data_IF_308394373828
#
_entry.id   IF_308394373828
#
_cell.length_a   1.000
_cell.length_b   1.000
_cell.length_c   1.000
_cell.angle_alpha   90.00
_cell.angle_beta   90.00
_cell.angle_gamma   90.00
#
_symmetry.space_group_name_H-M   'P 1'
#
loop_
_entity.id
_entity.type
_entity.pdbx_description
1 polymer ?
#
# COMPACT_ATOMS: atom_id res chain seq x y z
N UNK A 1 -12.40 -86.94 0.99
CA UNK A 1 -12.45 -85.95 2.13
C UNK A 1 -12.99 -84.80 1.65
N UNK A 2 -13.64 -84.56 2.25
CA UNK A 2 -14.23 -83.11 1.51
C UNK A 2 -13.56 -82.00 2.28
N UNK A 3 -12.83 -80.59 1.48
CA UNK A 3 -12.03 -79.58 2.07
C UNK A 3 -13.59 -78.36 1.83
N UNK A 4 -13.80 -77.74 2.52
CA UNK A 4 -15.04 -76.96 3.39
C UNK A 4 -14.53 -75.99 2.36
N UNK A 5 -15.58 -75.54 1.44
CA UNK A 5 -15.86 -74.08 1.08
C UNK A 5 -16.53 -72.99 2.41
N UNK A 6 -15.44 -72.28 2.55
CA UNK A 6 -15.61 -70.63 3.79
C UNK A 6 -15.86 -69.84 2.75
N UNK A 7 -17.07 -68.95 2.45
CA UNK A 7 -16.95 -68.15 2.32
C UNK A 7 -17.94 -67.07 1.22
N UNK A 8 -18.73 -68.30 0.62
CA UNK A 8 -20.37 -67.77 -0.33
C UNK A 8 -21.34 -67.99 0.48
N UNK A 9 -21.33 -67.30 1.33
CA UNK A 9 -22.89 -67.56 2.02
C UNK A 9 -23.22 -66.02 2.88
N UNK A 10 -22.87 -65.37 2.89
CA UNK A 10 -22.50 -63.83 3.19
C UNK A 10 -21.81 -62.69 2.74
N UNK A 11 -21.40 -62.67 1.39
CA UNK A 11 -21.08 -61.39 0.96
C UNK A 11 -19.55 -61.08 1.20
N UNK A 12 -18.95 -61.39 2.28
CA UNK A 12 -17.64 -61.15 2.69
C UNK A 12 -16.33 -61.66 2.56
N UNK A 13 -15.88 -61.89 1.48
CA UNK A 13 -14.32 -62.20 1.25
C UNK A 13 -13.26 -61.59 2.20
N UNK A 14 -12.74 -62.83 2.96
CA UNK A 14 -11.92 -62.84 4.21
C UNK A 14 -10.98 -62.96 3.85
N UNK A 15 -9.79 -62.24 4.04
CA UNK A 15 -8.66 -62.37 3.10
C UNK A 15 -7.65 -62.35 4.16
N UNK A 16 -7.21 -63.28 4.62
CA UNK A 16 -6.50 -63.20 6.18
C UNK A 16 -5.02 -62.96 6.05
N UNK A 17 -4.15 -63.64 5.19
CA UNK A 17 -3.20 -62.70 4.81
C UNK A 17 -2.68 -63.39 3.43
N UNK A 18 -2.34 -62.71 2.44
CA UNK A 18 -1.45 -63.19 0.99
C UNK A 18 -0.27 -63.06 1.74
N UNK A 19 0.46 -63.76 1.52
CA UNK A 19 2.41 -63.63 1.55
C UNK A 19 2.82 -64.04 0.28
N UNK A 20 3.55 -62.89 -0.45
CA UNK A 20 4.45 -62.85 -1.24
C UNK A 20 4.22 -62.56 -2.72
N UNK A 21 4.24 -61.70 -3.09
CA UNK A 21 4.96 -61.21 -4.60
C UNK A 21 3.97 -61.34 -5.90
N UNK A 22 2.72 -61.00 -5.50
CA UNK A 22 1.75 -60.94 -6.72
C UNK A 22 0.53 -59.91 -6.12
N UNK A 23 0.38 -59.09 -7.12
CA UNK A 23 -0.94 -58.39 -7.38
C UNK A 23 -2.04 -58.72 -6.88
N UNK A 24 -2.70 -58.56 -5.40
CA UNK A 24 -4.34 -58.92 -5.81
C UNK A 24 -4.81 -57.82 -6.48
N UNK A 25 -5.30 -57.72 -7.61
CA UNK A 25 -6.09 -56.35 -7.97
C UNK A 25 -7.54 -56.80 -7.46
N UNK A 26 -8.22 -56.03 -6.57
CA UNK A 26 -9.65 -56.26 -6.82
C UNK A 26 -10.23 -55.10 -7.49
N UNK A 27 -10.47 -55.44 -8.98
CA UNK A 27 -11.32 -54.46 -9.74
C UNK A 27 -12.87 -54.81 -9.17
N UNK A 28 -13.11 -53.22 -8.87
CA UNK A 28 -14.68 -53.34 -8.76
C UNK A 28 -15.26 -53.33 -10.10
N UNK A 29 -16.76 -53.53 -10.75
CA UNK A 29 -17.31 -53.58 -12.24
C UNK A 29 -17.68 -51.92 -11.95
N UNK A 30 -17.73 -51.51 -13.51
CA UNK A 30 -18.29 -50.31 -13.63
C UNK A 30 -19.54 -50.26 -12.78
N UNK A 31 -19.56 -48.72 -12.28
CA UNK A 31 -20.90 -48.59 -11.37
C UNK A 31 -20.43 -47.26 -10.26
N UNK A 32 -21.59 -47.00 -9.49
CA UNK A 32 -21.31 -46.61 -8.46
C UNK A 32 -20.98 -47.24 -7.00
N UNK A 33 -20.20 -47.35 -6.54
CA UNK A 33 -19.70 -47.95 -5.38
C UNK A 33 -19.41 -47.18 -4.36
N UNK A 34 -19.59 -47.60 -2.91
CA UNK A 34 -19.14 -47.52 -1.81
C UNK A 34 -18.39 -48.77 -1.33
N UNK A 35 -16.93 -48.61 -0.73
CA UNK A 35 -16.54 -48.89 -0.18
C UNK A 35 -15.74 -48.75 1.24
N UNK A 36 -16.33 -49.43 2.28
CA UNK A 36 -16.58 -49.11 3.84
C UNK A 36 -15.57 -50.06 4.34
N UNK A 37 -14.47 -49.44 4.79
CA UNK A 37 -13.09 -50.03 5.08
C UNK A 37 -13.42 -49.86 6.76
N UNK A 38 -13.96 -50.19 7.55
CA UNK A 38 -14.00 -50.60 9.17
C UNK A 38 -12.54 -51.27 9.49
N UNK A 39 -11.67 -49.76 9.78
CA UNK A 39 -10.63 -50.81 10.41
C UNK A 39 -9.68 -49.11 11.05
N UNK A 40 -8.74 -49.39 12.40
CA UNK A 40 -8.34 -48.59 12.77
C UNK A 40 -7.40 -47.36 12.48
N UNK A 41 -6.67 -48.08 11.26
CA UNK A 41 -5.78 -47.69 10.67
C UNK A 41 -5.81 -47.97 9.11
N UNK A 42 -5.27 -46.91 7.81
CA UNK A 42 -5.41 -47.35 6.70
C UNK A 42 -3.49 -47.24 6.57
N UNK A 43 -2.80 -48.24 6.62
CA UNK A 43 -1.31 -48.08 5.92
C UNK A 43 -1.02 -47.98 4.46
N UNK A 44 -0.54 -47.08 3.81
CA UNK A 44 0.13 -47.35 2.40
C UNK A 44 1.25 -46.78 2.63
N UNK A 45 1.88 -47.86 1.60
CA UNK A 45 3.63 -47.87 1.70
C UNK A 45 4.56 -48.04 0.47
N UNK A 46 5.21 -47.27 0.02
CA UNK A 46 5.89 -47.44 -0.96
C UNK A 46 6.94 -46.67 -1.25
N UNK A 47 8.09 -46.61 -1.84
CA UNK A 47 9.20 -45.85 -2.27
C UNK A 47 8.82 -44.50 -2.40
N UNK A 48 7.36 -44.54 -2.74
CA UNK A 48 6.53 -43.27 -3.02
C UNK A 48 5.11 -43.03 -2.68
N UNK A 49 4.62 -43.31 -1.78
CA UNK A 49 2.85 -43.79 -1.73
C UNK A 49 1.96 -42.71 -2.54
N UNK A 50 1.01 -42.80 -2.77
CA UNK A 50 -0.09 -42.08 -3.46
C UNK A 50 -1.63 -42.84 -2.91
N UNK A 51 -2.12 -42.02 -3.24
CA UNK A 51 -3.54 -42.20 -3.34
C UNK A 51 -4.17 -41.41 -4.82
N UNK A 52 -4.32 -41.82 -5.76
CA UNK A 52 -4.87 -41.43 -6.79
C UNK A 52 -6.40 -41.25 -7.63
N UNK A 53 -6.75 -40.27 -8.09
CA UNK A 53 -8.03 -39.96 -8.33
C UNK A 53 -7.64 -39.58 -10.27
N UNK A 54 -8.36 -40.40 -10.78
CA UNK A 54 -8.46 -40.15 -12.55
C UNK A 54 -9.85 -40.60 -12.83
N UNK A 55 -9.95 -39.17 -13.45
CA UNK A 55 -11.24 -39.19 -14.44
C UNK A 55 -11.08 -39.72 -15.78
N UNK A 56 -12.07 -40.13 -16.07
CA UNK A 56 -11.52 -40.38 -17.89
C UNK A 56 -12.36 -39.30 -19.09
N UNK A 57 -13.79 -38.52 -18.05
CA UNK A 57 -14.17 -38.03 -19.17
C UNK A 57 -13.22 -36.77 -19.86
N UNK A 58 -14.04 -36.18 -20.59
CA UNK A 58 -13.29 -34.98 -21.22
C UNK A 58 -12.74 -33.81 -20.79
N UNK A 59 -11.69 -33.36 -20.32
CA UNK A 59 -11.61 -32.20 -18.95
C UNK A 59 -11.39 -32.92 -18.06
N UNK A 60 -11.40 -34.52 -17.23
CA UNK A 60 -11.05 -35.31 -16.59
C UNK A 60 -9.73 -34.53 -15.95
N UNK A 61 -9.67 -34.77 -14.63
CA UNK A 61 -8.19 -33.96 -13.41
C UNK A 61 -7.42 -35.30 -13.63
N UNK A 62 -6.16 -35.60 -13.21
CA UNK A 62 -5.86 -36.44 -12.51
C UNK A 62 -5.13 -35.87 -11.62
N UNK A 63 -5.51 -36.57 -9.82
CA UNK A 63 -4.52 -35.47 -9.00
C UNK A 63 -4.91 -36.25 -8.15
N UNK A 64 -4.07 -36.32 -6.95
CA UNK A 64 -3.99 -37.37 -5.81
C UNK A 64 -3.25 -36.87 -4.58
N UNK A 65 -2.79 -37.14 -3.06
CA UNK A 65 -2.27 -37.13 -2.78
C UNK A 65 -0.95 -37.91 -2.59
N UNK A 66 -0.02 -37.58 -2.53
CA UNK A 66 1.21 -38.22 -2.85
C UNK A 66 2.30 -38.07 -1.79
N UNK A 67 3.07 -38.65 -1.32
CA UNK A 67 4.22 -38.36 -0.63
C UNK A 67 5.49 -37.70 -1.88
N UNK A 68 6.23 -36.86 -1.21
CA UNK A 68 7.25 -36.37 -2.35
C UNK A 68 7.94 -35.95 -1.59
N UNK A 69 9.36 -36.21 -1.58
CA UNK A 69 10.42 -35.36 -1.31
C UNK A 69 10.55 -35.83 0.49
N UNK A 70 9.59 -36.67 1.71
CA UNK A 70 9.85 -36.32 2.42
C UNK A 70 8.21 -35.69 3.48
N UNK A 71 7.19 -34.96 2.38
CA UNK A 71 6.25 -34.37 2.61
C UNK A 71 5.10 -33.98 2.10
N UNK A 72 4.20 -34.50 2.69
CA UNK A 72 2.25 -34.74 1.83
C UNK A 72 2.16 -33.88 1.37
N UNK A 73 1.79 -34.26 0.08
CA UNK A 73 1.04 -33.15 -1.08
C UNK A 73 0.38 -33.44 -2.12
N UNK A 74 -1.06 -32.65 -2.39
CA UNK A 74 -1.66 -32.17 -3.41
C UNK A 74 -1.03 -32.31 -4.91
N UNK A 75 -0.64 -33.63 -5.96
CA UNK A 75 -0.29 -34.30 -6.84
C UNK A 75 -1.03 -33.55 -8.43
N UNK A 76 -0.48 -33.41 -9.24
CA UNK A 76 -1.17 -33.31 -10.32
C UNK A 76 -0.22 -34.42 -11.56
N UNK A 77 -1.03 -35.09 -11.70
CA UNK A 77 -0.32 -36.59 -12.15
C UNK A 77 -0.29 -36.56 -13.93
N UNK A 78 -1.52 -35.25 -14.42
CA UNK A 78 -0.76 -35.16 -15.70
C UNK A 78 -0.13 -34.20 -16.01
N UNK A 79 0.22 -32.89 -15.40
CA UNK A 79 0.98 -32.04 -15.01
C UNK A 79 2.24 -32.64 -14.34
N UNK A 80 2.77 -33.88 -14.29
CA UNK A 80 4.04 -34.37 -13.54
C UNK A 80 4.44 -32.97 -12.22
N UNK A 81 3.39 -32.24 -11.24
CA UNK A 81 3.80 -31.27 -10.96
C UNK A 81 2.69 -31.47 -9.75
N UNK A 82 3.09 -30.34 -8.36
CA UNK A 82 2.56 -30.06 -7.03
C UNK A 82 1.55 -29.20 -7.23
N UNK A 83 0.87 -29.48 -6.76
CA UNK A 83 -0.31 -28.38 -6.57
C UNK A 83 -0.67 -27.57 -5.47
N UNK A 84 -0.29 -28.37 -4.20
CA UNK A 84 -0.16 -28.03 -3.36
C UNK A 84 0.49 -28.32 -1.89
N UNK A 85 1.72 -28.09 -1.23
CA UNK A 85 2.17 -28.56 -0.10
C UNK A 85 1.17 -28.39 1.02
N UNK A 86 0.85 -29.83 1.60
CA UNK A 86 -0.19 -29.32 2.79
C UNK A 86 0.51 -29.62 4.02
N UNK A 87 1.98 -29.48 4.34
CA UNK A 87 3.00 -29.23 5.56
C UNK A 87 3.37 -27.85 5.39
N UNK A 88 4.31 -27.61 4.20
CA UNK A 88 4.34 -25.98 4.21
C UNK A 88 3.08 -25.03 4.44
N UNK A 89 1.78 -25.30 3.80
CA UNK A 89 0.73 -24.47 4.19
C UNK A 89 0.49 -23.20 5.14
N UNK A 90 1.32 -23.76 6.59
CA UNK A 90 0.97 -22.74 7.18
C UNK A 90 2.08 -21.93 7.42
N UNK A 91 3.38 -22.29 7.03
CA UNK A 91 4.28 -21.49 6.32
C UNK A 91 4.79 -20.17 5.41
N UNK A 92 3.35 -20.40 4.54
CA UNK A 92 3.24 -19.57 3.54
C UNK A 92 2.19 -18.19 3.48
N UNK A 93 1.50 -18.32 5.17
CA UNK A 93 1.21 -16.73 5.42
C UNK A 93 2.02 -16.09 6.72
N UNK A 94 2.24 -14.77 6.24
CA UNK A 94 3.02 -13.72 6.93
C UNK A 94 2.54 -13.98 8.46
N UNK A 95 1.62 -14.72 8.74
CA UNK A 95 1.54 -15.74 10.04
C UNK A 95 0.21 -16.72 10.02
N UNK A 96 0.27 -17.23 9.77
CA UNK A 96 -0.91 -18.56 10.93
C UNK A 96 -1.99 -19.01 10.51
N UNK A 97 -2.91 -18.02 9.47
CA UNK A 97 -3.88 -19.49 8.63
C UNK A 97 -4.54 -18.14 8.05
N UNK A 98 -6.26 -18.20 7.71
CA UNK A 98 -6.89 -17.63 6.63
C UNK A 98 -7.35 -16.07 7.42
N UNK A 99 -6.24 -15.54 6.59
CA UNK A 99 -6.37 -13.67 6.60
C UNK A 99 -5.95 -12.91 7.83
N UNK A 100 -4.91 -12.63 7.87
CA UNK A 100 -4.49 -11.69 9.07
C UNK A 100 -3.04 -11.46 8.51
N UNK A 101 -3.37 -10.36 8.15
CA UNK A 101 -2.15 -8.84 7.34
C UNK A 101 -1.94 -7.81 8.98
N UNK A 102 -1.15 -7.78 10.02
CA UNK A 102 -1.54 -6.88 10.63
C UNK A 102 0.32 -6.46 10.97
N UNK A 103 0.19 -5.14 11.43
CA UNK A 103 1.78 -4.23 11.69
C UNK A 103 2.35 -3.94 10.05
N UNK A 104 1.16 -3.87 8.77
CA UNK A 104 2.31 -3.28 7.74
C UNK A 104 2.64 -1.45 7.93
N UNK A 105 4.15 -1.83 8.29
CA UNK A 105 4.70 -0.27 8.57
C UNK A 105 5.17 -0.10 7.25
N UNK A 106 5.42 -0.66 6.09
CA UNK A 106 5.85 -0.71 4.61
C UNK A 106 4.93 -1.25 3.89
N UNK A 107 3.98 -0.02 2.79
CA UNK A 107 3.64 -0.69 1.83
C UNK A 107 4.01 -0.09 0.29
N UNK A 108 4.95 -0.04 -0.16
CA UNK A 108 5.58 0.44 -1.32
C UNK A 108 5.57 -0.16 -2.51
N UNK A 109 4.51 -1.27 -2.57
CA UNK A 109 4.07 -2.01 -4.20
C UNK A 109 2.62 -2.75 -3.94
N UNK A 110 2.47 -1.70 -3.38
CA UNK A 110 0.69 -2.54 -3.33
C UNK A 110 -0.29 -1.35 -4.13
N UNK A 111 -0.91 -2.54 -5.44
CA UNK A 111 -1.42 -1.89 -6.41
C UNK A 111 -2.99 -0.79 -6.49
N UNK A 112 -2.49 0.42 -6.61
CA UNK A 112 -3.32 1.62 -6.23
C UNK A 112 -3.18 2.33 -4.92
N UNK A 113 -2.06 1.54 -4.22
CA UNK A 113 -1.17 2.68 -3.38
C UNK A 113 0.31 3.11 -3.36
N UNK A 114 0.16 4.82 -3.59
CA UNK A 114 1.60 5.43 -3.61
C UNK A 114 1.69 6.60 -2.39
N UNK A 115 2.50 6.06 -1.60
CA UNK A 115 3.25 7.82 -0.79
C UNK A 115 3.83 8.79 -1.04
N UNK A 116 4.31 8.45 -2.33
CA UNK A 116 5.17 9.34 -2.94
C UNK A 116 4.42 10.31 -4.11
N UNK A 117 2.92 10.28 -4.00
CA UNK A 117 2.04 10.84 -4.78
C UNK A 117 1.02 11.88 -3.57
N UNK A 118 1.53 11.62 -1.91
CA UNK A 118 0.74 11.72 -1.08
C UNK A 118 0.69 13.80 -0.94
N UNK A 119 2.46 14.33 -0.66
CA UNK A 119 2.33 15.46 -0.49
C UNK A 119 2.12 16.04 -2.09
N UNK A 120 2.12 15.70 -3.00
CA UNK A 120 1.20 15.97 -4.60
C UNK A 120 -0.27 16.17 -4.40
N UNK A 121 -0.70 15.71 -3.61
CA UNK A 121 -2.28 15.90 -3.62
C UNK A 121 -2.47 16.98 -2.71
N UNK A 122 -1.96 17.00 -1.71
CA UNK A 122 -2.50 18.54 -0.85
C UNK A 122 -2.05 19.74 -1.52
N UNK A 123 -0.81 19.57 -2.46
CA UNK A 123 -0.61 21.02 -3.64
C UNK A 123 -2.35 21.62 -4.20
N UNK A 124 -2.24 22.96 -4.55
CA UNK A 124 -3.31 23.58 -5.19
C UNK A 124 -3.71 22.80 -6.11
N UNK A 125 -4.75 22.55 -6.63
CA UNK A 125 -5.71 21.86 -7.64
C UNK A 125 -5.62 20.24 -7.35
N UNK A 126 -4.56 19.48 -6.45
CA UNK A 126 -4.46 18.37 -6.04
C UNK A 126 -5.79 17.68 -5.50
N UNK A 127 -6.03 16.40 -6.00
CA UNK A 127 -6.91 15.75 -5.53
C UNK A 127 -7.53 15.63 -3.87
N UNK A 128 -6.65 15.76 -3.65
CA UNK A 128 -7.13 16.33 -1.75
C UNK A 128 -6.85 17.94 -1.39
N UNK A 129 -6.76 18.90 -2.56
CA UNK A 129 -7.29 19.94 -2.30
C UNK A 129 -7.58 20.64 -0.92
N UNK A 130 -6.97 21.68 -0.27
CA UNK A 130 -8.24 22.26 0.79
C UNK A 130 -9.36 22.79 -0.01
N UNK A 131 -10.32 22.74 0.50
CA UNK A 131 -11.76 22.69 -0.07
C UNK A 131 -11.87 24.30 0.86
N UNK A 132 -12.81 25.45 0.08
CA UNK A 132 -13.19 26.66 0.56
C UNK A 132 -13.54 26.51 2.02
N UNK A 133 -12.71 27.92 2.94
CA UNK A 133 -12.41 27.98 4.00
C UNK A 133 -12.13 26.42 5.44
N UNK A 134 -11.56 26.14 4.58
CA UNK A 134 -10.54 24.67 4.93
C UNK A 134 -9.85 25.00 6.19
N UNK A 135 -8.74 27.01 6.02
CA UNK A 135 -8.04 26.87 6.67
C UNK A 135 -8.64 27.99 7.99
N UNK A 136 -9.30 27.14 9.08
CA UNK A 136 -9.52 27.91 10.31
C UNK A 136 -8.38 28.52 11.08
N UNK A 137 -8.78 30.05 11.67
CA UNK A 137 -7.57 30.33 12.13
C UNK A 137 -6.99 29.94 13.10
N UNK A 138 -7.34 28.49 14.23
CA UNK A 138 -6.95 27.95 15.07
C UNK A 138 -5.65 26.98 14.44
N UNK A 139 -5.82 27.06 13.07
CA UNK A 139 -4.76 25.90 12.54
C UNK A 139 -3.75 26.63 11.70
N UNK A 140 -3.87 27.85 12.02
CA UNK A 140 -3.14 28.90 11.36
C UNK A 140 -1.93 29.37 12.75
N UNK A 141 -1.35 28.40 13.29
CA UNK A 141 0.22 28.93 13.76
C UNK A 141 0.77 30.67 13.59
N UNK A 142 0.17 31.69 13.86
CA UNK A 142 0.75 32.75 13.76
C UNK A 142 1.87 33.23 14.78
N UNK A 143 3.27 33.29 13.99
CA UNK A 143 4.77 33.43 15.27
C UNK A 143 4.88 34.88 14.31
N UNK A 144 5.37 35.82 14.75
CA UNK A 144 6.64 36.81 14.31
C UNK A 144 8.00 36.09 14.17
N UNK A 145 8.51 36.31 12.99
CA UNK A 145 10.18 36.18 13.29
C UNK A 145 11.02 37.23 14.02
N UNK A 146 12.24 37.34 13.48
CA UNK A 146 12.84 38.62 13.87
C UNK A 146 12.68 39.43 12.81
N UNK A 147 12.93 41.28 12.89
CA UNK A 147 13.00 41.79 12.55
C UNK A 147 13.68 42.27 11.68
N UNK A 148 13.29 42.53 10.54
CA UNK A 148 14.92 43.24 9.97
C UNK A 148 14.49 44.74 9.43
N UNK A 149 15.68 45.12 8.74
CA UNK A 149 16.16 46.65 8.63
C UNK A 149 16.28 46.54 6.86
N UNK A 150 15.50 47.03 6.44
CA UNK A 150 16.07 47.59 4.65
C UNK A 150 15.85 49.26 4.71
N UNK A 151 16.99 49.44 4.42
CA UNK A 151 18.04 50.56 3.73
C UNK A 151 17.33 50.73 2.59
N UNK A 152 16.62 52.14 2.13
CA UNK A 152 15.95 52.28 1.17
C UNK A 152 16.87 53.72 0.66
N UNK A 153 17.81 53.34 -0.49
CA UNK A 153 18.68 55.00 -0.84
C UNK A 153 17.25 55.66 -1.07
N UNK A 154 17.80 57.22 -0.82
CA UNK A 154 17.01 58.39 -1.77
C UNK A 154 16.46 58.04 -2.82
N UNK A 155 15.51 58.49 -3.13
CA UNK A 155 14.60 58.02 -4.37
C UNK A 155 14.67 56.88 -5.02
N UNK A 156 15.22 55.91 -4.45
CA UNK A 156 15.22 54.63 -4.92
C UNK A 156 14.01 53.77 -4.13
N UNK A 157 14.03 52.16 -5.38
CA UNK A 157 13.13 51.06 -4.24
C UNK A 157 13.56 50.05 -4.15
N UNK A 158 13.19 49.00 -3.07
CA UNK A 158 13.28 47.98 -2.69
C UNK A 158 12.38 46.84 -3.13
N UNK A 159 12.38 45.86 -3.56
CA UNK A 159 11.52 44.46 -3.84
C UNK A 159 11.35 44.00 -2.31
N UNK A 160 10.00 43.98 -1.61
CA UNK A 160 9.84 43.08 -0.54
C UNK A 160 10.29 41.53 -0.99
N UNK A 161 10.83 40.92 -0.04
CA UNK A 161 10.95 39.50 -0.33
C UNK A 161 9.40 38.38 0.09
N UNK A 162 9.13 37.40 -1.11
CA UNK A 162 8.23 36.50 -0.29
C UNK A 162 7.79 36.05 0.71
N UNK A 163 6.46 36.49 1.26
CA UNK A 163 6.60 36.34 2.44
C UNK A 163 4.76 37.35 2.71
N UNK A 164 4.69 36.94 4.06
CA UNK A 164 3.51 38.46 4.81
C UNK A 164 4.37 38.67 5.86
N UNK A 165 4.64 40.02 6.30
CA UNK A 165 4.97 41.19 6.92
C UNK A 165 4.05 42.19 7.61
N UNK A 166 4.69 42.40 8.68
CA UNK A 166 4.44 43.65 9.09
C UNK A 166 5.01 44.85 9.31
N UNK A 167 4.57 46.04 8.48
CA UNK A 167 5.65 46.67 8.14
C UNK A 167 5.71 48.20 8.74
N UNK A 168 7.07 48.63 9.32
CA UNK A 168 6.56 50.05 9.71
C UNK A 168 7.96 50.83 8.65
N UNK A 169 7.22 52.03 8.05
CA UNK A 169 8.05 52.75 6.85
C UNK A 169 8.80 53.90 7.17
N UNK A 170 9.73 53.89 6.71
CA UNK A 170 10.49 55.33 7.41
C UNK A 170 9.72 56.41 6.25
N UNK A 171 10.30 57.79 7.42
CA UNK A 171 9.25 59.11 6.84
C UNK A 171 9.03 59.23 5.49
N UNK A 172 9.56 59.14 3.97
CA UNK A 172 9.23 59.26 2.80
C UNK A 172 9.17 57.98 2.18
N UNK A 173 9.02 57.08 2.70
CA UNK A 173 9.27 55.56 2.52
C UNK A 173 7.75 55.20 1.98
N UNK A 174 6.93 54.87 1.17
CA UNK A 174 6.07 54.09 1.13
C UNK A 174 5.91 52.71 -0.06
N UNK A 175 4.81 51.86 0.83
CA UNK A 175 4.74 50.84 -0.23
C UNK A 175 4.00 50.55 -1.28
N UNK A 176 4.58 50.52 -2.53
CA UNK A 176 3.90 49.93 -3.79
C UNK A 176 3.21 48.65 -3.56
N UNK A 177 2.40 48.01 -4.75
CA UNK A 177 2.24 46.78 -5.41
C UNK A 177 2.04 47.12 -6.92
N UNK A 178 2.21 46.05 -7.70
CA UNK A 178 1.97 46.14 -9.11
C UNK A 178 0.90 44.82 -9.39
N UNK A 179 0.11 45.28 -9.56
CA UNK A 179 -1.05 43.80 -10.20
C UNK A 179 -0.31 43.11 -11.94
N UNK A 180 0.60 43.99 -12.47
CA UNK A 180 1.10 43.30 -13.62
C UNK A 180 2.38 43.07 -13.95
N UNK A 181 2.85 42.48 -12.79
CA UNK A 181 4.79 41.50 -12.70
C UNK A 181 5.58 43.61 -12.41
N UNK A 182 5.36 44.61 -12.46
CA UNK A 182 6.20 45.43 -12.30
C UNK A 182 6.07 46.35 -13.17
N UNK A 183 4.90 46.48 -14.10
CA UNK A 183 4.72 47.76 -15.26
C UNK A 183 4.18 49.03 -14.74
N UNK A 184 2.98 48.48 -13.59
CA UNK A 184 2.16 49.86 -13.13
C UNK A 184 2.93 49.60 -11.79
N UNK A 185 3.07 50.53 -10.59
CA UNK A 185 2.93 50.46 -9.36
C UNK A 185 1.78 51.53 -8.84
N UNK A 186 0.78 50.73 -7.87
CA UNK A 186 0.24 51.64 -7.19
C UNK A 186 -0.05 51.52 -5.66
N UNK A 187 -0.24 52.91 -5.10
CA UNK A 187 -0.30 52.97 -4.01
C UNK A 187 -0.91 51.99 -2.58
N UNK A 188 -0.17 51.73 -2.01
CA UNK A 188 -0.88 50.43 -0.85
C UNK A 188 -0.86 50.98 0.41
N UNK A 189 0.17 51.59 0.92
CA UNK A 189 0.79 51.97 2.59
C UNK A 189 0.98 53.50 1.94
N UNK A 190 0.77 54.94 2.84
CA UNK A 190 1.30 55.72 2.56
C UNK A 190 2.70 56.05 2.92
N UNK A 191 3.60 56.90 2.64
CA UNK A 191 4.33 57.38 3.31
C UNK A 191 4.82 57.63 5.33
N UNK A 192 5.70 57.07 5.55
CA UNK A 192 5.24 57.16 7.04
C UNK A 192 4.81 56.07 7.51
N UNK A 193 3.71 55.46 7.26
CA UNK A 193 2.69 54.59 7.71
C UNK A 193 3.31 52.84 8.03
N UNK A 194 2.47 52.29 8.64
CA UNK A 194 2.55 50.88 8.76
C UNK A 194 1.37 49.99 9.00
N UNK A 195 1.69 48.64 8.48
CA UNK A 195 0.50 47.79 7.81
C UNK A 195 1.21 46.33 7.85
N UNK A 196 -0.27 45.85 6.70
CA UNK A 196 0.00 44.27 6.66
C UNK A 196 0.57 44.47 5.34
N UNK A 197 1.38 43.83 4.41
CA UNK A 197 2.16 43.54 3.59
C UNK A 197 2.23 41.70 3.02
N UNK A 198 1.51 41.49 1.65
CA UNK A 198 1.30 40.81 1.13
C UNK A 198 2.57 40.12 0.05
N UNK A 199 3.71 39.60 -0.30
CA UNK A 199 4.14 39.39 -1.63
C UNK A 199 4.71 38.01 -1.62
N UNK A 200 4.44 37.59 -3.19
CA UNK A 200 5.17 37.12 -3.68
C UNK A 200 6.75 36.85 -4.27
N UNK A 201 7.41 38.40 -3.75
CA UNK A 201 9.12 38.39 -4.18
C UNK A 201 8.40 39.26 -5.26
N UNK A 202 8.11 39.83 -5.87
CA UNK A 202 8.07 41.08 -7.37
C UNK A 202 7.01 42.06 -7.47
N UNK A 203 6.00 41.31 -6.94
CA UNK A 203 4.57 42.44 -6.62
C UNK A 203 4.77 43.39 -5.90
N UNK A 204 5.55 43.71 -4.87
CA UNK A 204 5.77 44.66 -3.74
C UNK A 204 6.96 45.21 -3.48
N UNK A 205 6.84 46.38 -3.51
CA UNK A 205 8.16 47.45 -3.11
C UNK A 205 8.11 48.27 -2.54
N UNK A 206 9.18 48.60 -1.53
CA UNK A 206 9.34 49.77 -1.17
C UNK A 206 9.77 51.29 -2.03
N UNK A 207 9.24 52.25 -1.82
CA UNK A 207 9.70 53.51 -2.46
C UNK A 207 10.02 54.91 -1.58
N UNK A 208 11.23 55.03 -1.67
CA UNK A 208 11.85 56.19 -1.03
C UNK A 208 11.48 57.63 -1.52
N UNK A 209 10.83 58.02 -1.29
CA UNK A 209 10.55 59.62 -2.44
C UNK A 209 11.17 60.71 -1.71
N UNK A 210 11.85 60.61 -0.69
CA UNK A 210 12.50 61.31 0.19
C UNK A 210 14.14 61.97 -0.13
N UNK A 211 14.70 62.57 0.12
CA UNK A 211 15.99 63.02 -0.63
C UNK A 211 17.19 62.36 0.26
N UNK A 212 17.32 61.46 1.59
CA UNK A 212 18.13 60.83 2.32
C UNK A 212 17.86 59.07 2.14
N UNK A 213 18.48 58.53 2.77
CA UNK A 213 18.56 56.93 3.03
C UNK A 213 17.37 56.87 4.14
N UNK A 214 16.82 56.20 3.74
CA UNK A 214 15.64 56.07 5.08
C UNK A 214 15.32 54.64 5.11
N UNK A 215 15.69 53.75 6.69
CA UNK A 215 14.91 52.73 7.08
C UNK A 215 13.59 52.09 6.81
N UNK A 216 13.27 51.15 6.41
CA UNK A 216 11.81 50.68 6.92
C UNK A 216 11.96 49.07 7.39
N UNK A 217 10.77 48.78 8.39
CA UNK A 217 11.35 47.48 9.19
C UNK A 217 10.46 46.60 8.97
N UNK A 218 10.73 45.25 8.95
CA UNK A 218 9.94 44.72 8.15
C UNK A 218 10.00 43.17 9.11
N UNK A 219 8.09 43.16 9.93
CA UNK A 219 8.43 41.88 10.79
C UNK A 219 7.55 40.52 10.00
N UNK A 220 8.02 39.55 9.49
CA UNK A 220 7.59 38.39 9.12
C UNK A 220 6.85 37.46 10.04
N UNK A 221 5.67 37.33 9.50
CA UNK A 221 4.59 36.23 10.11
C UNK A 221 5.17 34.66 9.21
N UNK A 222 5.66 33.66 10.33
CA UNK A 222 6.23 32.18 10.05
C UNK A 222 4.91 31.46 10.26
#
# INVERSE_FOLDING_TARGET
MLRRLLGLLRGELHVDRIKAKEAEVQKLKAGKHTVDIENTYIHISGTTPYIRFEGTEAGAADKGIKEDAGSLKIYDFSAASDVMDLETHASRHLSGGADEVLNLTNINNAIGFSVDAHASRHAYGGADALTDNALRFSQIDKVFGTESTVTVTAGSTSTISKGVYLVSLGANTKVEYSPDNGTTWRLLIPAGEGGVVISDGSNVRLNNTGASDEDSYLLPVQ
#
